data_IF_447272373255
#
_entry.id   IF_447272373255
#
_cell.length_a   1.000
_cell.length_b   1.000
_cell.length_c   1.000
_cell.angle_alpha   90.00
_cell.angle_beta   90.00
_cell.angle_gamma   90.00
#
_symmetry.space_group_name_H-M   'P 1'
#
loop_
_entity.id
_entity.type
_entity.pdbx_description
1 polymer ?
#
# COMPACT_ATOMS: atom_id res chain seq x y z
N UNK A 1 0.29 -42.74 2.40
CA UNK A 1 -0.29 -41.75 2.11
C UNK A 1 -0.18 -40.59 2.98
N UNK A 2 1.23 -39.43 2.97
CA UNK A 2 1.41 -38.49 4.12
C UNK A 2 0.49 -37.55 3.57
N UNK A 3 -0.44 -36.91 4.64
CA UNK A 3 -0.99 -35.85 4.95
C UNK A 3 -0.47 -34.72 4.82
N UNK A 4 -0.70 -33.94 4.02
CA UNK A 4 0.20 -33.03 4.16
C UNK A 4 -0.25 -31.77 4.80
N UNK A 5 0.15 -32.11 6.56
CA UNK A 5 -0.65 -31.22 7.43
C UNK A 5 0.32 -29.32 7.26
N UNK A 6 -1.37 -28.29 6.58
CA UNK A 6 -0.77 -27.08 6.37
C UNK A 6 -0.59 -26.57 7.79
N UNK A 7 0.44 -26.48 8.09
CA UNK A 7 1.21 -25.36 9.64
C UNK A 7 0.05 -24.10 9.44
N UNK A 8 -1.02 -24.21 10.06
CA UNK A 8 -1.56 -22.27 10.49
C UNK A 8 -0.35 -21.96 10.80
N UNK A 9 0.73 -20.89 10.58
CA UNK A 9 1.69 -19.64 11.23
C UNK A 9 0.43 -18.90 12.08
N UNK A 10 0.44 -19.45 13.28
CA UNK A 10 -0.31 -18.42 14.25
C UNK A 10 1.03 -17.54 15.10
N UNK A 11 1.15 -16.01 14.70
CA UNK A 11 1.70 -15.22 14.84
C UNK A 11 0.77 -14.07 16.06
N UNK A 12 0.97 -14.83 17.42
CA UNK A 12 0.79 -14.05 18.50
C UNK A 12 1.55 -12.51 18.59
N UNK A 13 1.20 -11.45 17.90
CA UNK A 13 1.75 -10.21 18.43
C UNK A 13 1.43 -9.36 19.73
N UNK A 14 1.97 -10.72 21.09
CA UNK A 14 1.73 -10.28 22.23
C UNK A 14 2.92 -9.38 22.82
N UNK A 15 3.15 -7.78 22.21
CA UNK A 15 4.19 -7.06 23.46
C UNK A 15 5.25 -7.40 23.30
N UNK A 16 5.88 -7.67 22.31
CA UNK A 16 7.39 -7.64 22.81
C UNK A 16 7.48 -8.19 20.98
N UNK A 17 8.34 -6.93 20.15
CA UNK A 17 9.14 -7.16 19.03
C UNK A 17 10.15 -7.73 19.23
N UNK A 18 10.37 -7.60 20.76
CA UNK A 18 12.21 -7.83 20.70
C UNK A 18 12.12 -9.48 20.69
N UNK A 19 11.07 -10.27 20.98
CA UNK A 19 10.97 -11.73 21.21
C UNK A 19 10.45 -12.76 20.52
N UNK A 20 10.22 -12.33 18.80
CA UNK A 20 10.39 -12.83 17.83
C UNK A 20 11.84 -13.62 17.44
N UNK A 21 11.47 -14.75 17.06
CA UNK A 21 12.32 -15.66 16.54
C UNK A 21 12.72 -15.46 15.21
N UNK A 22 10.73 -15.00 14.69
CA UNK A 22 10.56 -14.64 13.22
C UNK A 22 11.11 -13.00 12.65
N UNK A 23 11.43 -12.86 11.89
CA UNK A 23 12.40 -11.36 11.45
C UNK A 23 11.08 -10.71 10.78
N UNK A 24 10.92 -9.05 11.91
CA UNK A 24 9.70 -8.31 11.31
C UNK A 24 9.35 -8.20 9.81
N UNK A 25 10.53 -8.48 8.82
CA UNK A 25 10.10 -8.25 7.80
C UNK A 25 9.60 -9.40 6.81
N UNK A 26 9.79 -10.68 7.34
CA UNK A 26 8.93 -11.96 7.00
C UNK A 26 7.14 -11.89 7.57
N UNK A 27 7.08 -11.24 8.53
CA UNK A 27 5.65 -11.22 9.13
C UNK A 27 5.04 -10.22 7.92
N UNK A 28 5.70 -9.12 7.97
CA UNK A 28 5.26 -7.57 7.36
C UNK A 28 5.23 -8.47 5.55
N UNK A 29 5.72 -9.13 4.90
CA UNK A 29 5.78 -10.11 3.97
C UNK A 29 3.97 -11.22 4.15
N UNK A 30 4.04 -11.75 4.93
CA UNK A 30 3.29 -12.36 5.23
C UNK A 30 1.82 -11.64 5.55
N UNK A 31 2.09 -10.72 6.03
CA UNK A 31 0.95 -9.87 6.40
C UNK A 31 0.20 -9.11 5.22
N UNK A 32 0.99 -8.40 4.41
CA UNK A 32 0.55 -7.87 3.30
C UNK A 32 0.21 -9.09 1.80
N UNK A 33 0.56 -10.30 2.14
CA UNK A 33 0.06 -10.91 0.90
C UNK A 33 -0.82 -12.38 1.16
N UNK A 34 -1.63 -11.76 2.45
CA UNK A 34 -3.02 -12.87 2.77
C UNK A 34 -2.25 -14.03 3.03
N UNK A 35 -1.21 -14.55 4.26
CA UNK A 35 -1.22 -15.47 4.61
C UNK A 35 -0.49 -15.59 6.47
N UNK A 36 -1.13 -14.57 6.66
CA UNK A 36 -0.96 -14.28 8.21
C UNK A 36 -2.52 -14.65 8.59
N UNK A 37 -2.29 -14.27 10.21
CA UNK A 37 -3.60 -14.30 10.92
C UNK A 37 -2.49 -13.19 12.62
N UNK A 38 -3.34 -12.23 12.67
CA UNK A 38 -2.64 -11.50 13.22
C UNK A 38 -3.50 -10.89 15.43
N UNK A 39 -3.42 -10.42 16.30
CA UNK A 39 -4.40 -10.02 17.40
C UNK A 39 -3.32 -8.81 17.59
N UNK A 40 -3.65 -7.81 18.07
CA UNK A 40 -3.49 -6.12 18.85
C UNK A 40 -3.44 -7.01 20.45
N UNK A 41 -4.52 -7.40 20.86
CA UNK A 41 -4.63 -7.86 22.68
C UNK A 41 -4.32 -9.33 22.69
N UNK A 42 -3.57 -9.99 21.86
CA UNK A 42 -3.25 -11.59 22.01
C UNK A 42 -4.48 -11.79 22.93
N UNK A 43 -5.20 -11.50 22.31
CA UNK A 43 -6.84 -12.39 22.55
C UNK A 43 -7.76 -12.87 21.62
N UNK A 44 -8.22 -11.57 20.46
CA UNK A 44 -8.78 -11.91 19.21
C UNK A 44 -8.23 -12.11 18.20
N UNK A 45 -8.09 -12.91 17.51
CA UNK A 45 -7.16 -13.05 16.15
C UNK A 45 -7.99 -12.56 14.71
N UNK A 46 -7.77 -11.49 14.06
CA UNK A 46 -8.46 -11.02 12.60
C UNK A 46 -7.36 -12.01 11.74
N UNK A 47 -8.19 -12.25 10.96
CA UNK A 47 -7.47 -12.90 9.67
C UNK A 47 -7.76 -11.96 8.52
N UNK A 48 -6.23 -12.30 8.10
CA UNK A 48 -6.00 -11.19 6.46
C UNK A 48 -5.63 -12.14 5.62
N UNK A 49 -6.73 -12.22 4.65
CA UNK A 49 -6.07 -13.20 3.39
C UNK A 49 -6.38 -12.77 2.43
N UNK A 50 -6.25 -11.31 2.24
CA UNK A 50 -6.42 -10.87 0.88
C UNK A 50 -5.23 -10.28 0.81
N UNK A 51 -4.72 -10.55 -0.84
CA UNK A 51 -3.77 -10.52 -1.36
C UNK A 51 -3.47 -8.87 -1.67
N UNK A 52 -2.65 -7.84 -1.16
CA UNK A 52 -2.39 -6.87 -1.73
C UNK A 52 -0.87 -6.29 -2.32
N UNK A 53 -0.41 -7.89 -2.42
CA UNK A 53 0.68 -7.64 -3.93
C UNK A 53 0.44 -7.53 -4.65
N UNK A 54 -0.73 -6.98 -5.54
CA UNK A 54 -1.48 -6.66 -6.96
C UNK A 54 -2.07 -5.51 -6.64
N UNK A 55 -1.73 -4.66 -7.71
CA UNK A 55 -2.66 -3.04 -8.26
C UNK A 55 -4.24 -3.18 -8.62
N UNK A 56 -5.23 -3.00 -8.24
CA UNK A 56 -6.55 -3.13 -8.42
C UNK A 56 -6.86 -2.62 -9.99
N UNK A 57 -6.97 -3.21 -11.01
CA UNK A 57 -7.57 -2.34 -12.45
C UNK A 57 -8.96 -2.64 -12.31
N UNK A 58 -9.43 -1.15 -13.26
CA UNK A 58 -10.84 -1.46 -13.64
C UNK A 58 -10.84 -2.21 -15.23
N UNK A 59 -11.03 -3.74 -14.94
CA UNK A 59 -11.79 -4.12 -15.98
C UNK A 59 -13.37 -3.72 -16.24
N UNK A 60 -13.31 -3.28 -17.36
CA UNK A 60 -15.00 -3.27 -17.73
C UNK A 60 -15.71 -4.38 -17.87
N UNK A 61 -17.35 -4.25 -17.48
CA UNK A 61 -18.09 -3.65 -16.72
C UNK A 61 -18.45 -4.94 -15.63
N UNK A 62 -18.25 -4.00 -14.45
CA UNK A 62 -18.60 -4.28 -12.78
C UNK A 62 -19.50 -5.66 -12.77
N UNK A 63 -18.62 -6.10 -11.81
CA UNK A 63 -19.16 -6.97 -10.40
C UNK A 63 -17.99 -7.33 -9.86
N UNK A 64 -17.74 -6.84 -8.64
CA UNK A 64 -16.82 -6.99 -7.32
C UNK A 64 -15.04 -6.62 -8.10
N UNK A 65 -14.41 -6.58 -6.88
CA UNK A 65 -12.96 -6.26 -7.10
C UNK A 65 -12.82 -7.26 -8.32
N UNK A 66 -12.54 -6.97 -9.36
CA UNK A 66 -11.54 -7.93 -10.46
C UNK A 66 -9.86 -7.37 -10.14
N UNK A 67 -10.01 -7.91 -9.52
CA UNK A 67 -7.91 -8.14 -9.13
C UNK A 67 -8.06 -8.56 -10.49
N UNK A 68 -7.32 -8.11 -11.51
CA UNK A 68 -6.87 -8.31 -12.84
C UNK A 68 -6.65 -10.29 -13.05
N UNK A 69 -8.27 -10.92 -13.18
CA UNK A 69 -7.59 -12.09 -13.16
C UNK A 69 -7.11 -12.54 -14.62
N UNK A 70 -5.61 -12.02 -14.69
CA UNK A 70 -4.78 -12.77 -15.50
C UNK A 70 -4.13 -14.26 -15.10
N UNK A 71 -5.41 -15.09 -14.56
CA UNK A 71 -5.05 -16.80 -14.29
C UNK A 71 -4.34 -17.12 -14.05
N UNK A 72 -4.53 -16.78 -12.17
CA UNK A 72 -3.57 -17.33 -11.61
C UNK A 72 -4.37 -17.67 -10.40
N UNK A 73 -4.43 -19.04 -10.10
CA UNK A 73 -5.36 -19.37 -9.07
C UNK A 73 -4.61 -18.75 -7.39
N UNK A 74 -5.49 -19.08 -6.07
CA UNK A 74 -4.91 -18.19 -5.57
C UNK A 74 -3.89 -19.34 -4.81
N UNK A 75 -3.36 -20.26 -5.06
CA UNK A 75 -2.31 -21.12 -4.30
C UNK A 75 -1.01 -20.71 -5.22
N UNK A 76 -1.18 -20.34 -6.27
CA UNK A 76 0.37 -19.70 -7.27
C UNK A 76 0.32 -18.39 -7.37
N UNK A 77 -0.30 -17.66 -6.27
CA UNK A 77 -0.03 -16.27 -6.17
C UNK A 77 1.24 -15.96 -5.56
N UNK A 78 1.61 -16.57 -4.00
CA UNK A 78 2.62 -16.22 -3.15
C UNK A 78 3.80 -16.65 -3.68
N UNK A 79 3.78 -18.25 -4.32
CA UNK A 79 4.74 -19.10 -5.32
C UNK A 79 4.96 -17.93 -6.37
N UNK A 80 3.87 -17.21 -7.59
CA UNK A 80 4.27 -16.69 -8.56
C UNK A 80 5.38 -15.18 -7.87
N UNK A 81 4.25 -14.69 -7.43
CA UNK A 81 5.06 -13.40 -6.63
C UNK A 81 6.50 -13.66 -6.31
N UNK A 82 6.64 -15.09 -5.61
CA UNK A 82 7.99 -14.87 -4.59
C UNK A 82 8.66 -15.77 -5.94
N UNK A 83 8.33 -16.42 -6.62
CA UNK A 83 9.31 -17.01 -7.93
C UNK A 83 9.33 -15.15 -8.70
N UNK A 84 8.25 -14.51 -8.89
CA UNK A 84 8.57 -13.48 -10.30
C UNK A 84 10.06 -12.46 -9.08
N UNK A 85 9.74 -12.30 -7.96
CA UNK A 85 10.29 -11.61 -6.99
C UNK A 85 11.65 -12.86 -6.20
N UNK A 86 12.44 -13.88 -6.99
CA UNK A 86 13.33 -14.67 -7.07
C UNK A 86 13.38 -14.86 -5.52
N UNK A 87 12.05 -15.02 -4.60
CA UNK A 87 12.00 -15.66 -2.92
C UNK A 87 11.20 -16.90 -3.17
N UNK A 88 12.44 -18.19 -2.89
CA UNK A 88 12.01 -19.33 -3.03
C UNK A 88 11.35 -19.07 -1.17
N UNK A 89 10.08 -19.85 -1.17
CA UNK A 89 8.94 -20.17 -0.30
C UNK A 89 9.31 -20.91 1.04
N UNK A 90 9.91 -21.69 0.99
CA UNK A 90 10.26 -22.35 1.68
C UNK A 90 11.19 -21.71 2.85
N UNK A 91 10.08 -21.49 3.74
CA UNK A 91 10.38 -20.58 5.06
C UNK A 91 11.60 -20.53 5.64
N UNK A 92 12.70 -21.34 5.67
CA UNK A 92 13.81 -21.45 5.95
C UNK A 92 14.81 -20.19 4.98
N UNK A 93 14.78 -20.64 3.57
CA UNK A 93 15.19 -19.85 2.64
C UNK A 93 15.50 -18.71 2.60
N UNK A 94 13.89 -17.99 2.69
CA UNK A 94 13.74 -17.26 2.90
C UNK A 94 14.30 -16.15 4.03
N UNK A 95 13.61 -16.85 5.36
CA UNK A 95 14.61 -16.25 6.46
C UNK A 95 16.09 -16.16 6.66
N UNK A 96 16.77 -17.00 6.04
CA UNK A 96 18.13 -16.35 5.98
C UNK A 96 18.47 -15.69 5.00
N UNK A 97 17.54 -15.38 4.09
CA UNK A 97 18.27 -14.00 3.42
C UNK A 97 17.70 -13.19 3.95
N UNK A 98 16.77 -13.01 4.60
CA UNK A 98 15.99 -11.97 4.96
C UNK A 98 17.31 -10.97 6.24
N UNK A 99 17.05 -9.98 5.91
CA UNK A 99 18.29 -8.90 6.28
C UNK A 99 18.02 -8.39 7.66
N UNK A 100 19.03 -8.47 8.89
CA UNK A 100 18.81 -7.92 10.42
C UNK A 100 18.71 -6.71 10.03
N UNK A 101 18.90 -5.87 9.54
CA UNK A 101 19.25 -4.15 9.80
C UNK A 101 17.70 -3.96 9.57
N UNK A 102 17.75 -2.67 9.96
CA UNK A 102 16.62 -1.64 9.82
C UNK A 102 15.57 -2.58 10.44
N UNK A 103 15.70 -3.44 11.66
CA UNK A 103 14.56 -3.91 12.39
C UNK A 103 13.25 -2.45 12.79
N UNK A 104 14.11 -1.81 13.29
CA UNK A 104 12.98 -0.95 14.37
C UNK A 104 12.00 -0.24 12.80
N UNK A 105 12.55 0.23 11.69
CA UNK A 105 11.91 0.32 10.84
C UNK A 105 10.45 -0.52 10.31
N UNK A 106 11.15 -1.99 10.09
CA UNK A 106 10.52 -2.97 9.70
C UNK A 106 9.33 -3.22 10.42
N UNK A 107 9.59 -3.32 12.34
CA UNK A 107 8.94 -3.40 13.41
C UNK A 107 7.46 -2.54 13.13
N UNK A 108 7.94 -1.33 13.08
CA UNK A 108 6.74 -0.12 12.92
C UNK A 108 6.07 -0.12 11.81
N UNK A 109 6.96 -0.41 10.52
CA UNK A 109 5.59 -0.36 9.55
C UNK A 109 4.73 -2.01 9.63
N UNK A 110 5.00 -2.96 10.26
CA UNK A 110 4.69 -4.13 10.47
C UNK A 110 3.24 -3.79 11.82
N UNK A 111 3.50 -2.67 12.63
CA UNK A 111 2.60 -2.32 13.55
C UNK A 111 1.57 -1.55 13.19
N UNK A 112 2.42 -0.36 11.86
CA UNK A 112 1.12 -0.03 10.98
C UNK A 112 0.41 -0.19 10.15
N UNK A 113 0.90 -1.49 9.67
CA UNK A 113 -0.18 -2.29 8.55
C UNK A 113 -0.81 -3.22 9.79
N UNK A 114 -0.54 -3.89 10.27
CA UNK A 114 -1.34 -4.21 11.07
C UNK A 114 -2.62 -3.43 11.94
N UNK A 115 -2.13 -1.98 12.44
CA UNK A 115 -3.46 -1.40 12.75
C UNK A 115 -4.64 -0.98 11.57
N UNK A 116 -3.87 -0.71 10.39
CA UNK A 116 -4.40 -0.50 9.68
C UNK A 116 -5.64 -1.92 9.02
N UNK A 117 -5.37 -2.73 9.04
CA UNK A 117 -6.02 -4.37 9.02
C UNK A 117 -6.90 -4.77 10.38
N UNK A 118 -6.98 -4.48 11.18
CA UNK A 118 -7.12 -3.84 12.70
C UNK A 118 -8.70 -3.23 12.72
N UNK A 119 -8.26 -1.71 12.19
CA UNK A 119 -9.42 -0.95 11.70
C UNK A 119 -10.63 -1.15 10.76
N UNK A 120 -9.66 -1.62 9.92
CA UNK A 120 -10.48 -2.33 8.44
C UNK A 120 -11.65 -3.17 8.96
N UNK A 121 -11.39 -4.52 9.72
CA UNK A 121 -11.84 -5.79 10.70
C UNK A 121 -13.19 -4.78 11.30
N UNK A 122 -12.88 -3.62 11.90
CA UNK A 122 -13.67 -3.37 12.78
C UNK A 122 -15.26 -2.51 12.11
N UNK A 123 -14.57 -1.94 10.89
CA UNK A 123 -15.47 -1.32 10.12
C UNK A 123 -15.20 0.05 10.18
N UNK A 124 -14.01 0.61 10.72
CA UNK A 124 -13.71 2.21 10.73
C UNK A 124 -12.67 2.15 9.58
N UNK A 125 -13.35 2.69 8.22
CA UNK A 125 -12.29 2.92 7.23
C UNK A 125 -11.67 4.08 7.20
N UNK A 126 -12.19 5.12 7.90
CA UNK A 126 -11.44 6.79 8.07
C UNK A 126 -10.35 6.53 9.13
N UNK A 127 -10.43 5.87 9.97
CA UNK A 127 -9.14 5.70 11.25
C UNK A 127 -8.65 4.80 10.01
N UNK A 128 -8.55 3.82 9.57
CA UNK A 128 -7.69 2.98 8.55
C UNK A 128 -6.72 3.69 7.89
N UNK A 129 -7.58 4.56 7.03
CA UNK A 129 -6.42 5.53 5.96
C UNK A 129 -5.69 5.98 6.57
N UNK A 130 -5.65 6.72 7.67
CA UNK A 130 -4.73 7.34 8.75
C UNK A 130 -3.30 6.41 8.92
N UNK A 131 -3.46 5.36 9.34
CA UNK A 131 -3.21 4.57 9.22
C UNK A 131 -1.75 4.27 7.77
N UNK A 132 -2.18 4.04 7.06
CA UNK A 132 -1.62 4.03 5.25
C UNK A 132 -1.24 5.04 5.10
N UNK A 133 -1.81 6.30 5.48
CA UNK A 133 -1.22 7.84 5.20
C UNK A 133 0.35 7.82 5.84
N UNK A 134 0.40 7.66 7.17
CA UNK A 134 1.73 7.03 7.91
C UNK A 134 2.31 6.52 7.50
N UNK A 135 2.32 5.23 6.67
CA UNK A 135 3.19 4.40 5.89
C UNK A 135 3.24 5.33 5.04
N UNK A 136 2.47 5.74 4.15
CA UNK A 136 2.95 6.82 3.25
C UNK A 136 4.10 7.71 3.51
N UNK A 137 4.36 8.54 4.27
CA UNK A 137 4.90 9.44 4.77
C UNK A 137 6.32 8.94 5.25
N UNK A 138 6.25 8.20 5.97
CA UNK A 138 7.28 7.19 6.08
C UNK A 138 8.20 6.60 5.15
N UNK A 139 7.01 6.06 3.74
CA UNK A 139 7.78 5.81 2.74
C UNK A 139 8.42 6.97 2.03
N UNK A 140 7.43 7.99 1.37
CA UNK A 140 8.21 9.57 1.01
C UNK A 140 9.56 9.57 1.54
N UNK A 141 10.18 9.27 2.77
CA UNK A 141 11.30 9.47 3.49
C UNK A 141 12.16 8.56 3.16
N UNK A 142 11.85 7.52 3.34
CA UNK A 142 12.62 5.71 3.34
C UNK A 142 12.81 5.14 2.09
N UNK A 143 11.96 5.02 1.33
CA UNK A 143 12.29 4.59 0.23
C UNK A 143 13.21 5.19 -0.67
N UNK A 144 13.30 6.65 -1.05
CA UNK A 144 14.83 6.96 -1.93
C UNK A 144 15.89 7.19 -1.04
N UNK A 145 15.96 6.72 -0.03
CA UNK A 145 17.25 6.31 0.78
C UNK A 145 17.36 5.17 0.68
N UNK A 146 16.64 3.82 0.59
CA UNK A 146 16.50 2.34 0.14
C UNK A 146 16.71 2.14 -1.44
N UNK A 147 16.52 3.23 -2.28
CA UNK A 147 16.55 3.35 -3.79
C UNK A 147 18.26 3.31 -3.83
N UNK A 148 18.61 4.58 -3.28
CA UNK A 148 20.25 4.67 -3.29
C UNK A 148 20.90 4.07 -2.64
N UNK A 149 20.53 3.26 -1.85
CA UNK A 149 21.31 1.92 -1.52
C UNK A 149 21.58 0.76 -2.15
N UNK A 150 20.72 0.63 -2.89
CA UNK A 150 20.53 -0.44 -3.81
C UNK A 150 20.62 -0.14 -5.27
N UNK A 151 21.25 1.10 -5.57
CA UNK A 151 21.93 1.40 -7.07
C UNK A 151 22.96 1.02 -7.53
N UNK A 152 22.84 0.34 -8.72
CA UNK A 152 24.27 0.27 -9.39
C UNK A 152 24.88 0.97 -9.75
N UNK A 153 24.44 2.26 -10.11
CA UNK A 153 24.95 3.81 -10.73
C UNK A 153 24.58 4.68 -10.18
N UNK A 154 25.85 5.10 -9.86
CA UNK A 154 25.84 6.22 -9.10
C UNK A 154 26.57 7.80 -9.69
N UNK A 155 26.47 7.77 -11.14
CA UNK A 155 27.06 8.84 -11.97
C UNK A 155 25.56 9.64 -11.69
N UNK A 156 26.24 10.80 -11.80
CA UNK A 156 25.10 11.75 -11.66
C UNK A 156 24.18 11.96 -10.66
N UNK A 157 24.45 11.05 -9.43
CA UNK A 157 23.59 11.23 -8.66
C UNK A 157 23.57 11.94 -7.59
N UNK A 158 24.80 12.74 -7.33
CA UNK A 158 24.92 13.54 -6.01
C UNK A 158 23.86 14.93 -7.03
N UNK A 159 23.40 15.82 -7.59
CA UNK A 159 23.09 16.83 -7.35
C UNK A 159 21.02 16.19 -7.26
N UNK A 160 20.48 15.08 -7.39
CA UNK A 160 19.79 14.61 -6.90
C UNK A 160 19.70 13.93 -5.53
N UNK A 161 20.53 13.57 -4.93
CA UNK A 161 20.79 13.79 -3.04
C UNK A 161 20.87 14.58 -2.62
N UNK A 162 21.93 15.42 -3.37
CA UNK A 162 21.65 16.99 -2.36
C UNK A 162 20.65 17.46 -2.60
N UNK A 163 19.66 17.89 -3.87
CA UNK A 163 18.40 18.58 -3.93
C UNK A 163 17.18 17.63 -3.19
N UNK A 164 17.44 16.05 -2.81
CA UNK A 164 16.47 15.16 -1.63
C UNK A 164 16.92 15.74 -0.20
N UNK A 165 17.84 16.56 0.44
CA UNK A 165 18.77 16.59 1.56
C UNK A 165 18.49 17.70 2.17
N UNK A 166 18.27 19.31 0.50
CA UNK A 166 18.77 20.38 1.24
C UNK A 166 17.31 21.59 0.65
N UNK A 167 16.42 21.06 1.36
CA UNK A 167 15.16 21.71 1.23
C UNK A 167 14.03 21.61 2.06
N UNK A 168 12.98 22.87 1.87
CA UNK A 168 11.78 22.55 2.73
C UNK A 168 10.63 21.66 2.92
N UNK A 169 9.40 22.20 3.02
CA UNK A 169 8.38 21.37 3.83
C UNK A 169 7.84 20.40 3.09
N UNK A 170 8.13 20.10 1.35
CA UNK A 170 7.45 19.27 1.06
C UNK A 170 8.32 18.50 -0.31
N UNK A 171 9.78 18.01 -0.02
CA UNK A 171 10.64 17.65 -0.79
C UNK A 171 10.65 16.81 -0.88
N UNK A 172 10.16 15.63 0.21
CA UNK A 172 9.93 14.23 0.43
C UNK A 172 9.43 13.86 -0.50
N UNK A 173 7.66 14.02 -0.69
CA UNK A 173 6.99 13.14 -1.59
C UNK A 173 7.54 14.11 -3.15
N UNK A 174 7.90 15.37 -3.16
CA UNK A 174 8.84 15.14 -4.58
C UNK A 174 9.44 14.39 -4.95
N UNK A 175 10.43 14.11 -4.32
CA UNK A 175 11.57 12.99 -4.18
C UNK A 175 11.09 11.42 -4.61
N UNK A 176 10.16 11.25 -4.04
CA UNK A 176 9.57 9.98 -3.89
C UNK A 176 8.45 9.45 -5.31
N UNK A 177 8.24 10.62 -5.84
CA UNK A 177 6.88 10.97 -7.12
C UNK A 177 8.44 10.99 -7.78
N UNK A 178 9.46 11.61 -8.11
CA UNK A 178 10.74 11.36 -9.01
C UNK A 178 11.23 10.05 -8.87
N UNK A 179 11.21 9.51 -7.70
CA UNK A 179 12.06 7.65 -7.89
C UNK A 179 10.70 7.01 -8.37
N UNK A 180 10.07 6.94 -8.28
CA UNK A 180 8.59 5.90 -8.93
C UNK A 180 8.48 6.58 -10.74
N UNK A 181 8.66 7.66 -10.85
CA UNK A 181 8.56 8.14 -12.31
C UNK A 181 9.63 7.87 -13.10
N UNK A 182 10.65 8.23 -12.60
CA UNK A 182 12.30 8.20 -13.63
C UNK A 182 12.65 7.37 -13.37
N UNK A 183 12.64 6.10 -12.42
CA UNK A 183 13.23 4.89 -12.30
C UNK A 183 12.56 3.83 -12.81
N UNK A 184 12.90 2.89 -13.29
CA UNK A 184 12.54 1.60 -12.94
C UNK A 184 11.87 0.90 -11.86
N UNK A 185 12.13 1.85 -10.82
CA UNK A 185 12.05 1.32 -9.75
C UNK A 185 10.92 0.04 -9.26
N UNK A 186 9.96 -0.39 -10.23
CA UNK A 186 8.85 -1.13 -9.87
C UNK A 186 8.57 -1.69 -11.44
N UNK A 187 10.27 -2.64 -11.17
CA UNK A 187 10.24 -3.10 -12.68
C UNK A 187 9.00 -4.33 -12.78
N UNK A 188 8.30 -4.72 -11.71
CA UNK A 188 7.35 -5.79 -12.18
C UNK A 188 6.17 -4.97 -12.84
N UNK A 189 5.79 -3.93 -13.11
CA UNK A 189 4.72 -3.01 -13.65
C UNK A 189 5.53 -1.78 -14.47
N UNK A 190 4.38 -2.45 -15.24
CA UNK A 190 4.78 -1.10 -16.99
C UNK A 190 4.19 0.53 -16.37
N UNK A 191 4.90 1.58 -17.17
CA UNK A 191 4.73 3.00 -16.79
C UNK A 191 2.91 2.98 -17.13
N UNK A 192 2.30 1.81 -17.81
CA UNK A 192 1.07 2.08 -17.88
C UNK A 192 -0.40 1.08 -17.08
N UNK A 193 0.93 1.30 -15.87
CA UNK A 193 -0.73 0.28 -14.89
C UNK A 193 -1.30 1.41 -13.94
N UNK A 194 -2.41 1.03 -14.33
CA UNK A 194 -3.56 2.02 -13.54
C UNK A 194 -4.38 1.54 -12.27
N UNK A 195 -4.59 2.08 -11.40
CA UNK A 195 -5.28 1.44 -10.53
C UNK A 195 -7.05 2.07 -10.45
N UNK A 196 -7.51 1.28 -10.56
CA UNK A 196 -8.99 2.07 -10.39
C UNK A 196 -9.54 1.57 -8.80
N UNK A 197 -10.69 2.44 -8.97
CA UNK A 197 -11.66 3.02 -7.91
C UNK A 197 -13.06 3.22 -8.72
N UNK A 198 -14.18 2.27 -7.89
CA UNK A 198 -15.50 2.11 -7.92
C UNK A 198 -16.04 2.40 -6.61
N UNK A 199 -16.96 3.62 -6.94
CA UNK A 199 -17.94 3.74 -5.66
C UNK A 199 -19.25 3.47 -6.03
N UNK A 200 -19.74 2.29 -7.21
CA UNK A 200 -21.10 2.24 -7.68
C UNK A 200 -21.87 1.79 -6.32
N UNK A 201 -21.11 0.59 -5.24
CA UNK A 201 -21.70 -0.10 -4.47
C UNK A 201 -21.27 0.79 -2.27
N UNK A 202 -21.15 2.29 -2.93
CA UNK A 202 -20.78 3.12 -1.71
C UNK A 202 -22.73 3.72 -2.17
N UNK A 203 -22.87 3.76 -0.16
CA UNK A 203 -24.35 4.70 0.10
C UNK A 203 -24.44 5.91 -0.79
N UNK A 204 -23.23 6.78 -1.04
CA UNK A 204 -23.40 8.18 -1.90
C UNK A 204 -22.87 8.40 -3.45
N UNK A 205 -22.89 7.11 -4.23
CA UNK A 205 -21.60 6.36 -5.33
C UNK A 205 -21.76 8.27 -6.52
N UNK A 206 -22.58 8.89 -6.84
CA UNK A 206 -22.46 9.70 -7.47
C UNK A 206 -22.07 11.05 -6.82
N UNK A 207 -21.87 11.19 -5.35
CA UNK A 207 -21.37 12.08 -4.39
C UNK A 207 -20.25 12.00 -4.46
N UNK A 208 -20.16 10.59 -3.70
CA UNK A 208 -18.41 10.27 -4.09
C UNK A 208 -17.51 10.53 -5.37
N UNK A 209 -17.94 10.06 -6.35
CA UNK A 209 -17.59 10.51 -7.25
C UNK A 209 -17.06 12.11 -7.98
N UNK A 210 -17.74 12.49 -7.75
CA UNK A 210 -18.31 14.02 -7.77
C UNK A 210 -17.21 14.81 -6.74
N UNK A 211 -16.83 13.99 -5.98
CA UNK A 211 -15.80 14.38 -4.46
C UNK A 211 -14.53 14.26 -5.41
N UNK A 212 -14.06 13.33 -6.06
CA UNK A 212 -12.93 12.99 -6.53
C UNK A 212 -12.66 13.29 -7.65
N UNK A 213 -13.89 13.40 -9.06
CA UNK A 213 -13.54 14.70 -10.13
C UNK A 213 -13.10 15.87 -9.67
N UNK A 214 -13.77 16.93 -8.01
CA UNK A 214 -13.14 18.08 -8.05
C UNK A 214 -12.26 18.05 -7.34
N UNK A 215 -11.52 17.40 -6.93
CA UNK A 215 -10.65 17.61 -5.28
C UNK A 215 -9.05 17.01 -6.23
N UNK A 216 -9.15 15.95 -7.47
CA UNK A 216 -8.16 15.06 -7.78
C UNK A 216 -8.34 15.04 -9.17
N UNK A 217 -8.93 16.83 -10.10
CA UNK A 217 -8.85 16.39 -11.56
C UNK A 217 -7.79 15.88 -12.49
N UNK A 218 -6.78 16.11 -12.10
CA UNK A 218 -5.17 16.49 -12.88
C UNK A 218 -4.68 15.14 -12.64
N UNK A 219 -5.45 14.24 -11.48
CA UNK A 219 -4.83 12.80 -11.32
C UNK A 219 -5.67 11.74 -12.56
N UNK A 220 -7.00 12.55 -12.69
CA UNK A 220 -7.53 11.31 -12.97
C UNK A 220 -6.92 10.79 -14.70
N UNK A 221 -6.79 9.88 -14.79
CA UNK A 221 -6.46 9.18 -15.88
C UNK A 221 -7.69 8.71 -16.92
N UNK A 222 -8.90 8.30 -16.42
CA UNK A 222 -9.97 7.66 -17.36
C UNK A 222 -11.07 7.65 -16.01
N UNK A 223 -12.08 8.17 -16.28
CA UNK A 223 -13.75 8.04 -15.73
C UNK A 223 -14.81 7.36 -16.31
N UNK A 224 -15.40 6.73 -15.55
CA UNK A 224 -16.96 6.33 -16.10
C UNK A 224 -17.71 6.67 -15.22
N UNK A 225 -19.17 8.07 -15.68
CA UNK A 225 -19.56 8.42 -14.71
C UNK A 225 -21.38 7.12 -14.75
N UNK A 226 -21.10 6.68 -15.24
CA UNK A 226 -22.20 5.44 -15.36
C UNK A 226 -22.09 4.48 -14.42
N UNK A 227 -20.74 3.93 -14.37
CA UNK A 227 -20.66 3.48 -13.60
C UNK A 227 -19.39 3.79 -11.83
N UNK A 228 -19.67 4.86 -12.15
CA UNK A 228 -19.16 5.34 -10.84
C UNK A 228 -17.35 5.31 -10.65
N UNK A 229 -17.08 5.08 -11.59
CA UNK A 229 -15.77 4.55 -11.60
C UNK A 229 -14.30 5.65 -12.08
N UNK A 230 -13.48 5.10 -11.02
CA UNK A 230 -11.86 6.60 -11.85
C UNK A 230 -11.17 5.22 -11.82
N UNK A 231 -10.03 5.83 -12.89
CA UNK A 231 -8.78 5.13 -12.84
C UNK A 231 -7.62 6.25 -13.01
N UNK A 232 -6.91 6.17 -12.06
CA UNK A 232 -5.05 6.83 -12.01
C UNK A 232 -3.84 6.02 -12.33
N UNK A 233 -3.38 6.64 -13.25
CA UNK A 233 -1.77 6.19 -13.23
C UNK A 233 -1.04 5.54 -12.07
N UNK A 234 0.00 4.79 -12.12
CA UNK A 234 -0.03 4.58 -10.50
C UNK A 234 1.30 5.54 -9.84
N UNK A 235 2.35 6.31 -11.08
CA UNK A 235 2.71 7.70 -10.44
C UNK A 235 1.95 8.67 -9.80
N UNK A 236 0.11 9.08 -9.82
CA UNK A 236 -0.43 9.92 -9.52
C UNK A 236 -1.39 9.21 -8.23
N UNK A 237 -0.96 7.79 -7.99
CA UNK A 237 -1.41 7.89 -5.92
C UNK A 237 -0.68 8.50 -5.14
N UNK A 238 0.46 8.96 -5.15
CA UNK A 238 0.82 9.85 -3.76
C UNK A 238 0.28 11.26 -4.33
N UNK A 239 -0.04 11.91 -5.46
CA UNK A 239 -0.99 12.82 -5.41
C UNK A 239 -2.82 12.72 -4.87
N UNK A 240 -2.80 11.28 -5.44
CA UNK A 240 -4.27 11.39 -4.78
C UNK A 240 -4.38 11.19 -3.30
N UNK A 241 -3.25 10.31 -2.70
CA UNK A 241 -3.35 10.28 -1.25
C UNK A 241 -2.76 11.83 -0.44
N UNK A 242 -2.50 12.23 -1.07
CA UNK A 242 -2.02 13.71 -0.20
C UNK A 242 -2.99 14.88 -0.64
N UNK A 243 -3.73 14.63 -2.00
CA UNK A 243 -5.03 15.40 -2.01
C UNK A 243 -6.30 15.02 -0.92
N UNK A 244 -6.72 13.61 -1.38
CA UNK A 244 -7.34 13.17 -0.46
C UNK A 244 -7.25 13.76 1.19
N UNK A 245 -5.97 13.67 1.79
CA UNK A 245 -6.00 13.75 2.92
C UNK A 245 -5.43 15.32 3.59
N UNK A 246 -5.00 16.31 2.48
CA UNK A 246 -5.48 17.66 1.82
C UNK A 246 -6.75 18.33 2.83
N UNK A 247 -7.62 17.93 2.07
CA UNK A 247 -8.88 18.19 1.45
C UNK A 247 -9.70 17.51 2.76
N UNK A 248 -9.62 16.16 3.64
CA UNK A 248 -10.44 15.97 4.16
C UNK A 248 -9.91 16.32 5.96
N UNK A 249 -8.87 15.90 5.62
CA UNK A 249 -8.03 15.76 7.29
C UNK A 249 -7.51 16.67 7.82
N UNK A 250 -6.70 17.14 6.76
CA UNK A 250 -5.95 18.82 7.28
C UNK A 250 -7.04 20.03 6.75
N UNK A 251 -7.99 19.97 7.32
CA UNK A 251 -9.02 21.27 7.08
C UNK A 251 -8.31 22.34 7.33
N UNK A 252 -7.97 23.37 6.29
CA UNK A 252 -7.36 24.34 6.34
C UNK A 252 -8.72 25.33 6.09
N UNK A 253 -9.16 25.75 7.46
CA UNK A 253 -10.08 26.65 7.13
C UNK A 253 -10.06 28.15 6.55
N UNK A 254 -8.73 28.40 7.18
CA UNK A 254 -8.17 30.41 7.02
C UNK A 254 -8.07 30.80 5.42
N UNK A 255 -7.69 29.65 4.90
CA UNK A 255 -6.69 29.66 3.24
C UNK A 255 -7.86 29.57 2.37
N UNK A 256 -9.27 29.30 2.49
CA UNK A 256 -10.22 29.58 1.44
C UNK A 256 -10.25 28.11 0.71
N UNK A 257 -9.96 27.73 0.86
CA UNK A 257 -9.76 26.50 -0.29
C UNK A 257 -10.77 25.62 -0.08
N UNK A 258 -11.26 24.90 -1.04
CA UNK A 258 -12.08 23.75 -0.84
C UNK A 258 -12.07 22.71 -0.56
N UNK A 259 -12.36 22.60 0.86
CA UNK A 259 -12.01 21.36 1.49
C UNK A 259 -13.47 19.88 1.35
N UNK A 260 -13.24 18.86 1.56
CA UNK A 260 -14.23 18.16 1.49
C UNK A 260 -14.80 18.14 3.08
N UNK A 261 -16.16 18.39 3.54
CA UNK A 261 -16.54 18.08 4.29
C UNK A 261 -17.76 17.11 4.73
N UNK A 262 -18.01 16.81 6.14
CA UNK A 262 -18.65 15.58 6.87
C UNK A 262 -20.32 15.80 6.16
N UNK A 263 -20.81 17.54 5.84
CA UNK A 263 -22.16 17.37 4.85
C UNK A 263 -22.00 16.71 3.86
N UNK A 264 -20.60 16.86 2.63
CA UNK A 264 -20.59 15.81 1.75
C UNK A 264 -20.40 14.71 1.67
N UNK A 265 -19.69 13.83 2.92
CA UNK A 265 -19.25 12.55 2.88
C UNK A 265 -20.92 11.57 3.62
N UNK A 266 -21.03 12.06 4.76
CA UNK A 266 -22.02 11.65 5.45
C UNK A 266 -21.51 10.57 6.55
N UNK A 267 -21.33 9.96 5.91
CA UNK A 267 -20.72 8.26 6.20
C UNK A 267 -18.64 8.49 5.73
N UNK A 268 -18.71 8.77 6.67
CA UNK A 268 -17.04 8.43 6.10
C UNK A 268 -16.06 7.37 6.32
N UNK A 269 -16.69 6.62 6.95
CA UNK A 269 -16.04 5.13 6.86
C UNK A 269 -16.23 4.57 5.10
N UNK A 270 -17.68 4.81 4.95
CA UNK A 270 -18.39 4.10 3.33
C UNK A 270 -17.06 4.44 2.53
N UNK A 271 -17.02 5.82 2.56
CA UNK A 271 -16.07 6.83 1.72
C UNK A 271 -14.64 6.33 1.52
N UNK A 272 -13.96 5.99 2.66
CA UNK A 272 -12.41 5.94 2.66
C UNK A 272 -12.30 3.99 2.47
N UNK A 273 -13.16 3.24 2.59
CA UNK A 273 -13.57 1.87 2.36
C UNK A 273 -13.10 1.74 1.11
N UNK A 274 -13.35 2.69 -0.10
CA UNK A 274 -13.45 2.01 -1.72
C UNK A 274 -11.67 2.49 -1.88
N UNK A 275 -10.78 3.50 -1.20
CA UNK A 275 -9.66 4.02 -1.41
C UNK A 275 -8.69 2.95 -0.47
N UNK A 276 -9.15 2.84 0.28
CA UNK A 276 -7.81 1.99 1.59
C UNK A 276 -7.60 0.89 0.94
N UNK A 277 -8.13 0.18 0.09
CA UNK A 277 -7.77 -1.00 -0.84
C UNK A 277 -6.94 -1.14 -1.83
N UNK A 278 -7.11 0.39 -2.58
CA UNK A 278 -6.03 0.42 -3.31
C UNK A 278 -5.08 1.01 -2.98
N UNK A 279 -4.97 1.75 -1.68
CA UNK A 279 -3.75 2.75 -1.14
C UNK A 279 -2.92 1.24 -0.75
N UNK A 280 -3.63 0.37 0.53
CA UNK A 280 -3.00 -0.63 1.08
C UNK A 280 -2.18 -1.49 -0.28
N UNK A 281 -2.87 -1.80 -1.58
CA UNK A 281 -2.08 -2.42 -2.42
C UNK A 281 -1.00 -1.61 -3.32
N UNK A 282 -1.10 -0.37 -3.21
CA UNK A 282 0.12 0.56 -3.88
C UNK A 282 1.39 0.69 -2.88
N UNK A 283 1.15 0.52 -1.42
CA UNK A 283 2.20 0.37 -0.51
C UNK A 283 2.40 -0.68 -0.24
N UNK A 284 2.33 -2.25 -0.56
CA UNK A 284 2.44 -3.23 -0.36
C UNK A 284 3.50 -3.85 -1.45
N UNK A 285 3.02 -3.17 -2.59
CA UNK A 285 3.73 -3.72 -3.95
C UNK A 285 4.98 -2.54 -3.67
N UNK A 286 5.32 -1.81 -3.65
CA UNK A 286 6.42 -0.87 -3.27
C UNK A 286 7.34 -2.14 -2.12
N UNK A 287 6.68 -1.97 -0.93
CA UNK A 287 7.58 -2.89 0.23
C UNK A 287 8.07 -4.12 -0.58
N UNK A 288 7.17 -5.09 -0.87
CA UNK A 288 7.72 -6.27 -0.98
C UNK A 288 8.52 -6.13 -2.85
N UNK A 289 8.64 -5.30 -3.27
CA UNK A 289 9.76 -4.85 -4.31
C UNK A 289 10.88 -4.49 -3.97
N UNK A 290 10.80 -3.69 -2.80
CA UNK A 290 12.14 -3.19 -2.11
C UNK A 290 12.62 -4.49 -1.25
N UNK A 291 11.81 -5.56 -0.47
CA UNK A 291 12.59 -6.72 0.00
C UNK A 291 13.02 -7.61 -0.94
N UNK A 292 12.57 -7.89 -2.32
CA UNK A 292 13.49 -8.09 -3.58
C UNK A 292 13.98 -7.98 -3.94
N UNK A 293 14.82 -6.49 -3.64
CA UNK A 293 15.69 -6.04 -4.27
C UNK A 293 17.04 -6.01 -3.27
N UNK A 294 16.36 -6.10 -1.74
CA UNK A 294 17.42 -6.26 -0.80
C UNK A 294 18.00 -7.95 -0.92
N UNK A 295 17.24 -8.91 -1.10
CA UNK A 295 16.95 -10.31 -0.92
C UNK A 295 17.87 -10.38 -2.46
N UNK A 296 18.30 -10.05 -3.95
CA UNK A 296 19.27 -10.75 -4.72
C UNK A 296 20.15 -10.31 -4.08
#
# INVERSE_FOLDING_TARGET
MQEVIHVDHFYRLKNNISSLETKPQLLLILLLTGHTRFSLDGVKFYKQYENYAVIPTISSPINDFVVPIQTLSASKTLDLLCISYGLDINHRHLVNRLNFKNIAFYSDLLLEFTHYFYMTNKGSHSSAFIFLYRIFERFAYAIPLLYTKLADQYFGTFNDLKNLLTGGADKELTLFKKLITTTNFLEVYTTSTSFGISFANTSKSTKFFKIIEKHCPSNIESKNPIDKTVSFKLEEMPNVLVNIRNRFFHYKFGEGQSNITIKDIANTDDFFKVFNKAICSYLSVIKLNICYKDIK
#
